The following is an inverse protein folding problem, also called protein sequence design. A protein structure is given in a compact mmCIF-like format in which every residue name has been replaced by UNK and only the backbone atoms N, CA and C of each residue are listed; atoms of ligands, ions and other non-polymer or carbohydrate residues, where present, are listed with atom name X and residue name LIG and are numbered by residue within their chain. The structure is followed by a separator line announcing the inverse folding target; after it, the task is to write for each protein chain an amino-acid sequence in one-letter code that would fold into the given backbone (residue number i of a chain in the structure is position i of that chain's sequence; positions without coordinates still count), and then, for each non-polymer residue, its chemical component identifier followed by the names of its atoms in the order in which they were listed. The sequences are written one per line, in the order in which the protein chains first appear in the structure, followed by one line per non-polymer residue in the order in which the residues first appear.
data_IF_244233966524
#
_entry.id   IF_244233966524
#
_cell.length_a   1.000
_cell.length_b   1.000
_cell.length_c   1.000
_cell.angle_alpha   90.00
_cell.angle_beta   90.00
_cell.angle_gamma   90.00
#
_symmetry.space_group_name_H-M   'P 1'
#
loop_
_entity.id
_entity.type
_entity.pdbx_description
1 polymer ?
#
# COMPACT_ATOMS: atom_id res chain seq x y z
N UNK A 1 -2.05 12.01 10.93
CA UNK A 1 -1.90 11.55 10.03
C UNK A 1 -0.71 12.30 8.96
N UNK A 2 0.37 11.75 8.58
CA UNK A 2 1.46 12.46 8.09
C UNK A 2 1.05 12.90 6.46
N UNK A 3 1.48 14.37 6.37
CA UNK A 3 1.26 14.48 4.77
C UNK A 3 2.62 14.71 4.19
N UNK A 4 2.48 13.98 2.66
CA UNK A 4 3.49 13.55 1.97
C UNK A 4 3.82 14.64 0.57
N UNK A 5 4.77 14.85 0.37
CA UNK A 5 4.96 15.54 -0.71
C UNK A 5 4.46 14.81 -2.03
N UNK A 6 4.20 15.29 -3.28
CA UNK A 6 4.10 14.67 -4.57
C UNK A 6 5.22 14.14 -4.84
N UNK A 7 6.25 14.46 -4.91
CA UNK A 7 7.29 13.58 -5.05
C UNK A 7 7.57 12.47 -4.18
N UNK A 8 7.06 12.10 -3.19
CA UNK A 8 7.15 11.29 -2.21
C UNK A 8 6.16 10.19 -2.88
N UNK A 9 4.88 10.70 -3.09
CA UNK A 9 3.76 9.92 -2.92
C UNK A 9 4.00 9.35 -4.67
N UNK A 10 4.87 9.85 -5.45
CA UNK A 10 5.33 9.00 -6.79
C UNK A 10 5.94 8.31 -6.44
N UNK A 11 6.95 8.34 -5.76
CA UNK A 11 8.33 7.97 -5.74
C UNK A 11 7.50 6.38 -4.92
N UNK A 12 6.73 6.14 -4.23
CA UNK A 12 6.25 5.24 -3.84
C UNK A 12 5.23 4.50 -4.57
N UNK A 13 4.75 5.29 -5.38
CA UNK A 13 3.65 4.78 -6.01
C UNK A 13 4.76 3.79 -7.21
N UNK A 14 6.07 3.98 -7.42
CA UNK A 14 6.87 3.50 -8.61
C UNK A 14 7.58 2.58 -8.04
N UNK A 15 7.44 2.70 -6.75
CA UNK A 15 8.18 1.28 -5.93
C UNK A 15 6.89 0.17 -5.67
N UNK A 16 5.82 0.24 -6.12
CA UNK A 16 4.62 -0.66 -6.26
C UNK A 16 4.45 -1.48 -7.04
N UNK A 17 4.33 -2.80 -7.26
CA UNK A 17 4.44 -4.16 -8.05
C UNK A 17 3.71 -4.01 -9.70
N UNK A 18 4.37 -3.55 -10.64
CA UNK A 18 3.47 -3.47 -12.07
C UNK A 18 3.10 -4.75 -12.45
N UNK A 19 2.22 -4.46 -13.37
CA UNK A 19 1.71 -6.05 -13.95
C UNK A 19 1.73 -5.73 -15.44
N UNK A 20 1.93 -6.54 -16.12
CA UNK A 20 2.14 -7.39 -17.42
C UNK A 20 0.36 -6.66 -18.03
N UNK A 21 0.93 -6.26 -19.20
CA UNK A 21 -0.48 -6.33 -19.36
C UNK A 21 -1.11 -4.69 -19.59
N UNK A 22 -0.84 -4.22 -18.20
CA UNK A 22 -1.67 -2.74 -17.60
C UNK A 22 -0.41 -1.70 -18.03
N UNK A 23 -1.38 -0.74 -17.88
CA UNK A 23 -0.56 0.49 -18.06
C UNK A 23 0.19 1.02 -16.33
N UNK A 24 1.20 1.17 -16.29
CA UNK A 24 1.92 1.29 -15.02
C UNK A 24 1.58 2.83 -14.42
N UNK A 25 1.06 3.54 -15.12
CA UNK A 25 0.63 5.12 -15.18
C UNK A 25 -0.54 4.97 -14.28
N UNK A 26 -1.46 4.08 -14.40
CA UNK A 26 -2.76 4.02 -13.75
C UNK A 26 -2.81 2.87 -13.03
N UNK A 27 -2.40 1.98 -13.28
CA UNK A 27 -2.43 -0.05 -12.23
C UNK A 27 -1.18 0.06 -11.93
N UNK A 28 -1.39 -0.17 -10.46
CA UNK A 28 -0.08 -1.02 -9.89
C UNK A 28 -1.19 -1.83 -9.03
N UNK A 29 -0.14 -2.52 -8.12
CA UNK A 29 -0.72 -3.76 -6.98
C UNK A 29 0.38 -3.11 -5.48
N UNK A 30 -0.29 -3.37 -4.61
CA UNK A 30 0.77 -3.23 -3.38
C UNK A 30 1.14 -4.33 -2.90
N UNK A 31 1.90 -4.40 -2.19
CA UNK A 31 2.82 -5.52 -1.22
C UNK A 31 1.55 -6.72 -0.74
N UNK A 32 0.45 -6.54 -0.42
CA UNK A 32 -0.68 -7.49 -0.24
C UNK A 32 -1.36 -8.16 -1.43
N UNK A 33 -0.70 -7.67 -2.68
CA UNK A 33 -1.98 -8.00 -4.52
C UNK A 33 -2.89 -7.27 -4.75
N UNK A 34 -2.97 -6.52 -3.58
CA UNK A 34 -4.34 -5.39 -3.97
C UNK A 34 -4.42 -4.61 -4.83
N UNK A 35 -5.16 -4.62 -6.18
CA UNK A 35 -5.06 -3.48 -7.33
C UNK A 35 -4.84 -2.26 -6.33
N UNK A 36 -4.47 -1.14 -6.98
CA UNK A 36 -4.64 0.15 -6.84
C UNK A 36 -4.18 0.86 -8.11
N UNK A 37 -4.89 2.48 -8.05
CA UNK A 37 -5.15 3.05 -9.32
C UNK A 37 -4.21 4.24 -8.85
N UNK A 38 -3.30 5.25 -9.72
CA UNK A 38 -2.65 6.24 -9.02
C UNK A 38 -3.46 7.30 -8.81
N UNK A 39 -4.35 7.74 -9.32
CA UNK A 39 -5.63 9.07 -8.84
C UNK A 39 -6.55 8.58 -7.76
N UNK A 40 -6.12 7.59 -7.51
CA UNK A 40 -7.25 7.25 -6.28
C UNK A 40 -6.11 7.54 -4.96
N UNK A 41 -5.53 8.16 -4.96
CA UNK A 41 -4.53 8.11 -3.57
C UNK A 41 -5.23 9.38 -2.81
N UNK A 42 -5.08 8.84 -1.17
CA UNK A 42 -5.89 8.92 -0.18
C UNK A 42 -7.77 8.79 -0.53
N UNK A 43 -7.77 8.55 -1.24
CA UNK A 43 -9.35 8.40 -1.55
C UNK A 43 -10.22 6.71 -0.84
N UNK A 44 -10.68 6.95 -0.11
CA UNK A 44 -11.66 4.97 0.32
C UNK A 44 -12.11 4.90 -0.99
N UNK A 45 -11.98 4.41 -1.53
CA UNK A 45 -12.06 3.68 -3.13
C UNK A 45 -12.26 2.47 -3.06
N UNK A 46 -12.38 1.81 -4.32
CA UNK A 46 -12.44 0.13 -4.65
C UNK A 46 -10.76 0.08 -4.62
N UNK A 47 -9.71 0.93 -5.14
CA UNK A 47 -8.55 1.26 -5.53
C UNK A 47 -7.66 2.20 -4.78
N UNK A 48 -8.52 2.59 -3.67
CA UNK A 48 -7.88 3.94 -3.16
C UNK A 48 -7.07 3.02 -2.22
N UNK A 49 -5.51 3.91 -1.93
CA UNK A 49 -4.06 3.62 -1.67
C UNK A 49 -3.86 5.16 -1.01
N UNK A 50 -2.58 4.82 0.19
CA UNK A 50 -1.86 5.51 1.07
C UNK A 50 -0.76 5.09 1.27
N UNK A 51 0.13 5.81 1.70
CA UNK A 51 1.58 5.54 1.80
C UNK A 51 1.89 5.26 3.28
N UNK A 52 2.52 4.38 3.38
CA UNK A 52 2.53 3.34 4.63
C UNK A 52 3.79 3.20 5.21
N UNK A 53 4.23 3.32 6.10
CA UNK A 53 5.52 2.97 7.11
C UNK A 53 5.35 1.67 7.29
N UNK A 54 6.30 0.84 6.68
CA UNK A 54 6.38 -0.37 7.07
C UNK A 54 6.75 -0.80 8.38
N UNK A 55 7.93 -0.29 9.04
CA UNK A 55 7.47 -0.17 10.45
C UNK A 55 7.08 1.28 11.03
N UNK A 56 6.13 1.19 11.71
CA UNK A 56 5.72 2.81 12.36
C UNK A 56 6.58 3.36 12.65
N UNK A 57 5.74 4.96 12.34
CA UNK A 57 6.79 5.98 13.31
C UNK A 57 6.40 5.86 15.13
N UNK A 58 5.67 5.21 15.23
CA UNK A 58 5.21 4.74 16.60
C UNK A 58 6.05 4.08 17.43
N UNK A 59 6.69 3.39 16.35
CA UNK A 59 7.89 2.22 16.78
C UNK A 59 9.10 2.58 16.00
N UNK A 60 9.48 3.54 15.92
CA UNK A 60 10.75 3.88 15.56
C UNK A 60 11.35 4.17 14.15
N UNK A 61 9.65 3.48 13.32
CA UNK A 61 9.99 3.71 11.45
C UNK A 61 10.37 5.38 11.10
N UNK A 62 11.31 5.26 10.11
CA UNK A 62 11.83 6.00 9.43
C UNK A 62 10.91 6.65 8.23
N UNK A 63 10.84 8.12 7.73
CA UNK A 63 10.51 8.70 6.69
C UNK A 63 10.96 8.58 5.41
N UNK A 64 12.60 7.55 5.90
CA UNK A 64 12.99 7.43 4.49
C UNK A 64 12.32 6.41 3.33
N UNK A 65 12.66 6.83 2.19
CA UNK A 65 12.04 5.62 0.93
C UNK A 65 11.72 4.47 1.10
N UNK A 66 12.87 3.73 1.93
CA UNK A 66 12.82 2.76 2.07
C UNK A 66 11.88 1.45 3.05
N UNK A 67 11.49 2.53 4.26
CA UNK A 67 10.73 2.36 4.61
C UNK A 67 9.09 3.08 4.37
N UNK A 68 8.44 3.41 3.19
CA UNK A 68 7.36 4.12 2.50
C UNK A 68 7.10 3.07 1.36
N UNK A 69 5.99 2.41 1.76
CA UNK A 69 5.07 1.72 0.35
C UNK A 69 3.63 2.10 0.24
N UNK A 70 3.06 1.67 -0.69
CA UNK A 70 2.02 1.73 -1.02
C UNK A 70 1.30 0.92 -0.78
N UNK A 71 -0.07 1.23 -0.16
CA UNK A 71 -0.64 -0.04 0.50
C UNK A 71 -2.35 0.88 0.36
N UNK A 72 -3.43 -0.30 -0.42
CA UNK A 72 -4.28 -0.17 -0.28
C UNK A 72 -5.26 0.35 1.29
N UNK A 73 -6.11 0.85 1.12
CA UNK A 73 -6.29 2.06 2.26
C UNK A 73 -7.07 1.25 3.36
N UNK A 74 -7.44 -0.14 2.77
CA UNK A 74 -8.38 -1.21 3.85
C UNK A 74 -7.06 -2.06 4.29
N UNK A 75 -5.98 -2.12 3.90
CA UNK A 75 -4.82 -2.43 4.09
C UNK A 75 -3.88 -2.07 5.23
N UNK A 76 -3.81 -0.48 4.73
CA UNK A 76 -3.13 0.10 5.69
C UNK A 76 -4.25 0.26 7.08
N UNK A 77 -5.69 0.72 6.78
CA UNK A 77 -6.25 0.64 8.47
C UNK A 77 -6.23 -0.83 9.07
N UNK A 78 -6.25 -2.42 8.47
CA UNK A 78 -6.01 -3.19 9.16
C UNK A 78 -4.67 -3.38 9.51
N UNK A 79 -3.77 -3.28 9.06
CA UNK A 79 -2.06 -3.18 9.67
C UNK A 79 -2.09 -2.25 10.52
N UNK A 80 -2.57 -0.96 11.02
CA UNK A 80 -2.78 -0.13 11.70
C UNK A 80 -1.10 0.21 12.50
N UNK A 81 -0.95 0.12 13.96
CA UNK A 81 1.07 0.27 13.79
C UNK A 81 1.15 -1.10 14.04
N UNK A 82 0.61 -1.98 13.83
CA UNK A 82 1.48 -3.56 14.16
C UNK A 82 2.67 -3.75 12.92
N UNK A 83 3.60 -4.32 13.57
CA UNK A 83 4.77 -4.46 13.72
C UNK A 83 5.94 -5.37 14.40
N UNK A 84 6.21 -6.22 13.89
CA UNK A 84 6.87 -6.65 12.98
C UNK A 84 5.70 -7.62 12.19
N UNK A 85 4.71 -8.11 12.69
CA UNK A 85 3.26 -8.95 12.90
C UNK A 85 2.37 -8.25 12.29
N UNK A 86 1.67 -8.12 10.96
CA UNK A 86 0.89 -7.94 10.76
C UNK A 86 -0.69 -8.51 9.72
N UNK A 87 -1.67 -7.62 9.41
CA UNK A 87 -2.41 -8.56 9.20
C UNK A 87 -3.04 -7.43 7.90
N UNK A 88 -3.39 -7.88 6.70
CA UNK A 88 -4.00 -7.28 5.37
C UNK A 88 -5.49 -8.46 4.94
N UNK A 89 -6.65 -6.80 4.78
CA UNK A 89 -7.83 -7.80 4.33
C UNK A 89 -7.97 -7.95 3.04
N UNK A 90 -7.30 -7.00 2.02
CA UNK A 90 -7.81 -7.07 0.62
C UNK A 90 -6.66 -7.61 -0.29
N UNK A 91 -6.84 -8.34 -1.33
CA UNK A 91 -5.84 -9.09 -2.73
C UNK A 91 -6.64 -8.94 -3.65
N UNK A 92 -6.22 -9.52 -4.73
CA UNK A 92 -6.66 -10.10 -5.64
C UNK A 92 -6.99 -11.20 -6.35
N UNK A 93 -7.81 -11.20 -7.08
CA UNK A 93 -8.28 -12.48 -7.87
C UNK A 93 -8.41 -12.23 -9.41
N UNK A 94 -7.92 -12.46 -10.32
CA UNK A 94 -7.36 -11.82 -11.30
C UNK A 94 -7.33 -10.30 -11.59
N UNK A 95 -7.96 -9.82 -12.04
CA UNK A 95 -8.16 -8.51 -12.07
C UNK A 95 -9.11 -7.57 -10.98
N UNK A 96 -9.79 -7.93 -10.14
CA UNK A 96 -10.75 -7.66 -9.08
C UNK A 96 -10.35 -7.50 -8.09
N UNK A 97 -10.03 -6.92 -7.00
CA UNK A 97 -10.08 -7.25 -5.73
C UNK A 97 -10.83 -7.58 -5.27
N UNK A 98 -10.21 -8.41 -3.68
CA UNK A 98 -11.02 -9.58 -3.20
C UNK A 98 -11.04 -9.33 -1.52
N UNK A 99 -12.06 -9.33 -0.85
CA UNK A 99 -11.66 -9.68 0.75
C UNK A 99 -11.03 -10.81 1.10
N UNK A 100 -9.50 -10.66 1.50
CA UNK A 100 -8.91 -11.91 1.92
C UNK A 100 -7.74 -12.04 2.81
N UNK A 101 -8.35 -11.98 4.55
CA UNK A 101 -7.32 -11.95 5.36
C UNK A 101 -6.33 -12.79 5.32
N UNK A 102 -5.28 -11.66 5.09
CA UNK A 102 -3.28 -12.38 5.11
C UNK A 102 -2.74 -11.97 6.43
N UNK A 103 -1.95 -12.11 7.02
CA UNK A 103 -0.70 -12.43 8.31
C UNK A 103 0.07 -12.62 7.79
N UNK A 104 1.44 -11.45 7.79
CA UNK A 104 2.72 -10.87 7.55
C UNK A 104 3.66 -11.02 8.60
N UNK A 105 4.54 -11.89 8.10
CA UNK A 105 5.73 -11.11 9.48
C UNK A 105 7.17 -10.33 9.17
N UNK A 106 7.33 -9.07 8.91
CA UNK A 106 8.29 -8.33 8.32
C UNK A 106 9.82 -8.95 9.05
N UNK A 107 11.13 -9.55 8.43
CA UNK A 107 12.30 -9.91 9.09
C UNK A 107 12.99 -8.60 9.30
#
# INVERSE_FOLDING_TARGET
MALFSDYIINTVWEKASTVEGYDSNIWRKDFADAWIRRDHYGVESKYGWQVDHLRPSSQGGSDELSNLNALHWRNNNKKSDNYPYFQTIVTSDGNTNIEKLQSWKIK
#
